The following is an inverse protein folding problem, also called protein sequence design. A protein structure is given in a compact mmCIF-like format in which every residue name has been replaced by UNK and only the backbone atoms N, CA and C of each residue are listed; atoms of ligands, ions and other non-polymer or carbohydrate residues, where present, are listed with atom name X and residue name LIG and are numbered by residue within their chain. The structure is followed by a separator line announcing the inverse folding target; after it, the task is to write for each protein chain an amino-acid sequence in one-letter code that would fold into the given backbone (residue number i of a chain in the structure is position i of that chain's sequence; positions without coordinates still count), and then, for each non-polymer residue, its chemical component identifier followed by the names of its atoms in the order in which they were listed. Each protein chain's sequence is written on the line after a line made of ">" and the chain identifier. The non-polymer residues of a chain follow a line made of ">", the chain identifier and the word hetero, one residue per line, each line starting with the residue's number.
data_IF_285962727199
#
_entry.id   IF_285962727199
#
_cell.length_a   1.000
_cell.length_b   1.000
_cell.length_c   1.000
_cell.angle_alpha   90.00
_cell.angle_beta   90.00
_cell.angle_gamma   90.00
#
_symmetry.space_group_name_H-M   'P 1'
#
loop_
_entity.id
_entity.type
_entity.pdbx_description
1 polymer ?
#
# COMPACT_ATOMS: atom_id res chain seq x y z
N UNK A 1 -1.78 -3.35 19.83
CA UNK A 1 -2.32 -2.22 18.76
C UNK A 1 -3.13 -3.55 17.90
N UNK A 2 -4.13 -3.27 17.16
CA UNK A 2 -4.72 -4.57 16.18
C UNK A 2 -4.71 -3.75 15.48
N UNK A 3 -4.10 -4.46 14.18
CA UNK A 3 -4.46 -4.53 13.30
C UNK A 3 -4.60 -5.00 11.49
N UNK A 4 -5.43 -5.02 10.99
CA UNK A 4 -5.73 -5.84 10.05
C UNK A 4 -5.30 -5.74 8.71
N UNK A 5 -5.22 -6.66 7.61
CA UNK A 5 -5.01 -6.74 6.48
C UNK A 5 -6.68 -5.77 5.46
N UNK A 6 -5.93 -4.67 4.79
CA UNK A 6 -6.73 -3.86 3.82
C UNK A 6 -6.78 -2.62 5.31
N UNK A 7 -6.57 -2.25 6.11
CA UNK A 7 -6.51 -0.96 7.00
C UNK A 7 -5.77 -0.45 6.17
N UNK A 8 -5.97 1.39 6.82
CA UNK A 8 -5.29 1.90 6.37
C UNK A 8 -4.55 2.96 7.77
N UNK A 9 -3.16 2.99 7.78
CA UNK A 9 -2.84 3.79 9.26
C UNK A 9 -1.68 5.03 8.66
N UNK A 10 -1.77 6.30 9.23
CA UNK A 10 -0.57 6.57 9.41
C UNK A 10 0.58 5.82 10.26
N UNK A 11 1.71 6.62 9.43
CA UNK A 11 2.92 5.68 10.00
C UNK A 11 4.10 6.87 10.03
N UNK A 12 5.24 6.83 10.54
CA UNK A 12 6.62 7.44 10.37
C UNK A 12 6.71 6.43 9.07
N UNK A 13 7.43 7.04 8.26
CA UNK A 13 7.87 6.47 7.06
C UNK A 13 9.75 6.88 7.37
N UNK A 14 9.55 7.73 7.87
CA UNK A 14 11.64 8.24 7.98
C UNK A 14 12.40 7.74 9.04
N UNK A 15 13.44 7.37 8.79
CA UNK A 15 13.94 8.19 7.30
C UNK A 15 13.84 7.23 6.07
N UNK A 16 14.06 7.87 4.79
CA UNK A 16 13.80 7.60 3.50
C UNK A 16 15.41 7.82 2.65
N UNK A 17 14.97 7.37 1.25
CA UNK A 17 16.13 7.62 0.28
C UNK A 17 15.79 8.07 -0.39
N UNK A 18 16.32 8.91 -1.39
CA UNK A 18 15.72 9.30 -3.01
C UNK A 18 14.24 9.36 -2.73
N UNK A 19 13.85 8.77 -4.02
CA UNK A 19 12.33 8.42 -4.63
C UNK A 19 11.20 8.00 -3.55
N UNK A 20 11.90 7.44 -2.23
CA UNK A 20 11.02 6.51 -1.29
C UNK A 20 10.07 7.48 -0.34
N UNK A 21 8.71 7.44 -0.23
CA UNK A 21 7.75 8.02 0.71
C UNK A 21 8.09 8.24 1.91
N UNK A 22 8.26 9.68 2.31
CA UNK A 22 8.64 9.50 3.58
C UNK A 22 8.05 10.48 4.74
N UNK A 23 8.23 10.62 5.95
CA UNK A 23 7.30 11.60 6.73
C UNK A 23 6.19 10.72 6.91
N UNK A 24 5.67 11.45 7.72
CA UNK A 24 4.12 10.86 8.12
C UNK A 24 2.85 10.46 7.07
N UNK A 25 2.89 9.32 7.15
CA UNK A 25 1.51 9.31 5.63
C UNK A 25 1.30 7.99 5.88
N UNK A 26 -0.22 8.22 4.90
CA UNK A 26 -0.99 7.38 5.16
C UNK A 26 -0.12 5.57 4.72
N UNK A 27 -0.26 4.33 5.35
CA UNK A 27 -0.27 3.18 4.33
C UNK A 27 -1.22 2.31 4.41
N UNK A 28 -1.14 1.05 3.39
CA UNK A 28 -2.20 0.16 3.18
C UNK A 28 -1.36 -1.04 3.93
N UNK A 29 -2.29 -1.62 5.54
CA UNK A 29 -1.79 -2.65 6.01
C UNK A 29 -1.62 -3.82 4.94
N UNK A 30 -0.75 -4.83 4.52
CA UNK A 30 -0.85 -5.66 2.94
C UNK A 30 -0.27 -7.03 3.82
N UNK A 31 -0.24 -7.00 5.01
CA UNK A 31 0.79 -8.01 5.35
C UNK A 31 -0.76 -9.52 6.11
N UNK A 32 -0.43 -10.73 5.82
CA UNK A 32 -1.57 -11.76 6.36
C UNK A 32 -2.00 -11.51 7.91
N UNK A 33 -3.31 -12.14 7.74
CA UNK A 33 -3.82 -11.67 9.46
C UNK A 33 -2.84 -12.73 10.28
N UNK A 34 -2.30 -13.71 10.37
CA UNK A 34 -1.43 -14.22 10.91
C UNK A 34 0.01 -13.70 11.77
N UNK A 35 0.41 -12.95 10.71
CA UNK A 35 1.23 -11.93 10.81
C UNK A 35 1.16 -10.61 11.35
N UNK A 36 0.11 -10.25 11.34
CA UNK A 36 -0.76 -8.89 11.67
C UNK A 36 -1.04 -9.40 13.42
N UNK A 37 -0.86 -10.32 13.65
CA UNK A 37 -1.38 -10.35 15.04
C UNK A 37 -0.53 -11.02 16.03
N UNK A 38 0.72 -11.61 15.15
CA UNK A 38 1.57 -12.40 16.40
C UNK A 38 3.17 -11.44 15.57
N UNK A 39 3.48 -10.93 14.81
CA UNK A 39 4.36 -10.23 14.41
C UNK A 39 4.66 -8.90 14.75
N UNK A 40 6.20 -8.44 15.45
CA UNK A 40 5.76 -7.08 16.07
C UNK A 40 6.30 -5.93 14.80
N UNK A 41 6.21 -6.53 13.38
CA UNK A 41 6.21 -5.61 12.00
C UNK A 41 5.02 -5.82 11.20
N UNK A 42 4.93 -4.84 10.69
CA UNK A 42 3.78 -5.25 9.29
C UNK A 42 4.35 -5.29 8.72
N UNK A 43 3.97 -5.31 7.32
CA UNK A 43 4.15 -5.19 5.73
C UNK A 43 2.96 -4.03 5.11
N UNK A 44 3.69 -3.10 4.69
CA UNK A 44 2.67 -1.80 4.26
C UNK A 44 3.14 -1.36 2.30
N UNK A 45 1.94 -0.82 2.25
CA UNK A 45 2.10 -0.47 0.88
C UNK A 45 1.97 1.12 1.14
N UNK A 46 2.89 2.07 0.59
CA UNK A 46 2.78 3.53 1.10
C UNK A 46 1.45 4.13 -0.08
N UNK A 47 1.13 5.38 0.48
CA UNK A 47 -0.34 5.68 -0.15
C UNK A 47 0.47 7.14 0.06
N UNK A 48 0.13 7.88 -1.58
CA UNK A 48 -0.10 9.29 -1.60
C UNK A 48 -1.15 10.01 -2.03
N UNK A 49 -1.58 11.51 -1.81
CA UNK A 49 -2.26 11.90 -2.31
C UNK A 49 -1.78 12.61 -4.04
N UNK A 50 -0.40 12.50 -3.90
CA UNK A 50 0.13 13.33 -5.43
C UNK A 50 -0.54 12.36 -6.59
N UNK A 51 -1.30 13.43 -7.68
CA UNK A 51 -2.05 12.93 -8.67
C UNK A 51 -1.38 13.15 -9.65
N UNK A 52 -0.33 13.95 -9.42
CA UNK A 52 0.66 14.38 -10.73
C UNK A 52 2.06 13.62 -10.89
N UNK A 53 1.77 12.18 -10.45
CA UNK A 53 2.60 11.52 -10.56
C UNK A 53 2.26 10.58 -11.67
N UNK A 54 3.49 10.26 -12.05
CA UNK A 54 3.34 8.94 -13.43
C UNK A 54 2.98 7.92 -13.01
N UNK A 55 1.56 7.34 -13.70
CA UNK A 55 0.95 6.22 -13.61
C UNK A 55 1.75 5.12 -14.29
N UNK A 56 1.62 4.17 -13.17
CA UNK A 56 2.27 2.69 -13.48
C UNK A 56 1.61 1.99 -13.11
N UNK A 57 1.66 0.70 -13.32
CA UNK A 57 0.54 -0.63 -13.25
C UNK A 57 0.56 -0.92 -12.01
N UNK A 58 1.50 -0.96 -11.23
CA UNK A 58 1.17 -1.06 -9.66
C UNK A 58 0.70 0.30 -9.00
N UNK A 59 0.11 1.03 -9.60
CA UNK A 59 -0.62 2.39 -8.85
C UNK A 59 -2.07 2.01 -9.14
N UNK A 60 -2.54 1.95 -7.63
CA UNK A 60 -3.98 1.70 -7.80
C UNK A 60 -5.00 2.99 -7.16
N UNK A 61 -5.71 3.94 -7.90
CA UNK A 61 -6.48 4.89 -7.07
C UNK A 61 -7.39 4.32 -6.25
N UNK A 62 -7.54 5.38 -5.55
CA UNK A 62 -8.49 5.07 -4.56
C UNK A 62 -9.37 6.42 -3.93
N UNK A 63 -10.94 6.34 -4.26
CA UNK A 63 -11.56 7.86 -3.51
C UNK A 63 -11.17 7.81 -2.42
N UNK A 64 -11.15 9.48 -1.47
CA UNK A 64 -11.24 9.82 -0.28
C UNK A 64 -12.68 8.90 0.44
N UNK A 65 -13.89 9.05 -0.61
CA UNK A 65 -15.38 8.76 0.36
C UNK A 65 -15.22 7.66 0.50
N UNK A 66 -14.15 6.40 -0.05
CA UNK A 66 -14.88 5.11 0.14
C UNK A 66 -13.39 4.89 0.80
N UNK A 67 -12.13 5.42 1.48
CA UNK A 67 -11.35 4.94 1.89
C UNK A 67 -11.24 5.65 4.03
N UNK A 68 -12.13 6.32 3.23
CA UNK A 68 -11.62 7.21 4.85
C UNK A 68 -10.59 8.26 4.68
N UNK A 69 -9.69 8.29 3.66
CA UNK A 69 -8.53 9.35 3.56
C UNK A 69 -9.48 10.51 3.37
N UNK A 70 -8.81 11.67 3.72
CA UNK A 70 -8.92 12.91 3.46
C UNK A 70 -9.17 13.77 1.76
N UNK A 71 -8.53 12.88 1.33
CA UNK A 71 -8.44 12.93 -0.46
C UNK A 71 -7.45 12.09 -1.26
N UNK A 72 -8.40 11.47 -2.54
CA UNK A 72 -8.52 10.88 -2.88
C UNK A 72 -6.68 10.63 -3.29
N UNK A 73 -6.51 9.12 -3.83
CA UNK A 73 -5.29 9.06 -3.13
C UNK A 73 -4.48 7.62 -4.14
N UNK A 74 -3.83 7.15 -4.14
CA UNK A 74 -2.96 6.19 -5.22
C UNK A 74 -2.21 5.37 -4.01
N UNK A 75 -2.77 3.97 -4.44
CA UNK A 75 -1.70 3.15 -3.19
C UNK A 75 -0.35 3.00 -4.19
N UNK A 76 0.36 3.40 -3.85
CA UNK A 76 1.97 2.58 -4.50
C UNK A 76 2.65 0.94 -4.62
N UNK A 77 1.93 0.06 -5.37
CA UNK A 77 2.12 -1.06 -4.10
C UNK A 77 4.17 -1.63 -5.01
N UNK A 78 4.47 -0.81 -5.61
CA UNK A 78 5.66 -0.80 -5.84
C UNK A 78 7.09 -0.20 -4.37
N UNK A 79 5.75 0.17 -3.71
CA UNK A 79 6.62 0.65 -2.87
C UNK A 79 6.07 0.21 -1.48
N UNK A 80 6.69 -0.90 -0.90
CA UNK A 80 6.25 -2.24 -0.06
C UNK A 80 7.72 -2.17 0.94
N UNK A 81 7.10 -1.58 2.14
CA UNK A 81 8.40 -2.13 3.44
C UNK A 81 7.36 -2.52 4.74
N UNK A 82 8.65 -3.39 5.28
CA UNK A 82 8.56 -3.42 6.59
C UNK A 82 8.86 -2.72 7.57
N UNK A 83 7.66 -2.29 8.34
CA UNK A 83 7.61 -1.57 9.49
C UNK A 83 7.30 -2.02 10.96
N UNK A 84 8.05 -1.84 11.44
CA UNK A 84 7.91 -2.06 13.36
C UNK A 84 6.31 -1.10 13.75
N UNK A 85 5.46 -2.00 14.54
CA UNK A 85 4.31 -1.07 14.58
C UNK A 85 4.11 -0.18 15.41
N UNK A 86 4.88 -0.17 16.12
CA UNK A 86 5.86 1.18 16.51
C UNK A 86 5.41 2.35 16.07
N UNK A 87 6.05 2.34 14.35
CA UNK A 87 5.51 3.50 13.69
C UNK A 87 4.37 4.16 13.42
N UNK A 88 3.29 3.05 13.58
CA UNK A 88 2.08 3.38 12.97
C UNK A 88 1.28 4.17 14.07
N UNK A 89 1.06 5.06 13.17
CA UNK A 89 -0.44 5.97 14.51
C UNK A 89 -1.53 5.98 14.41
N UNK A 90 -2.42 7.01 14.14
CA UNK A 90 -3.94 6.63 14.23
C UNK A 90 -4.55 5.92 13.20
N UNK A 91 -5.34 5.16 13.26
CA UNK A 91 -6.13 4.10 11.66
C UNK A 91 -6.97 5.37 11.15
N UNK A 92 -6.48 4.97 9.82
CA UNK A 92 -7.18 6.26 8.83
C UNK A 92 -8.36 5.82 8.43
N UNK A 93 -8.81 4.72 8.27
CA UNK A 93 -10.00 4.05 7.65
C UNK A 93 -9.51 2.54 6.81
N UNK A 94 -10.29 2.32 6.03
CA UNK A 94 -10.28 1.18 5.27
C UNK A 94 -10.52 0.40 3.68
N UNK A 95 -9.37 0.19 3.31
CA UNK A 95 -9.64 0.09 1.38
C UNK A 95 -10.82 -0.84 1.56
N UNK A 96 -11.82 -0.63 0.76
CA UNK A 96 -12.92 -1.66 0.01
C UNK A 96 -12.10 -2.75 -0.60
N UNK A 97 -12.98 -3.57 -0.54
CA UNK A 97 -13.07 -5.48 -0.79
C UNK A 97 -12.62 -5.34 -2.32
N UNK A 98 -13.35 -4.79 -3.15
CA UNK A 98 -13.09 -4.58 -4.70
C UNK A 98 -11.88 -4.11 -4.92
N UNK A 99 -11.89 -3.29 -4.25
CA UNK A 99 -9.98 -2.07 -4.27
C UNK A 99 -9.06 -2.84 -3.78
N UNK A 100 -9.07 -3.90 -2.58
CA UNK A 100 -8.33 -4.79 -2.31
C UNK A 100 -7.75 -5.80 -3.72
N UNK A 101 -8.79 -6.18 -4.34
CA UNK A 101 -8.81 -7.10 -5.49
C UNK A 101 -7.67 -6.56 -6.42
N UNK A 102 -8.01 -5.70 -6.77
CA UNK A 102 -7.17 -4.61 -7.44
C UNK A 102 -5.72 -4.59 -7.01
N UNK A 103 -5.60 -4.45 -5.74
CA UNK A 103 -4.23 -4.25 -5.34
C UNK A 103 -3.43 -5.59 -5.17
N UNK A 104 -4.00 -6.26 -4.51
CA UNK A 104 -3.59 -7.99 -4.71
C UNK A 104 -2.75 -8.42 -6.02
N UNK A 105 -3.52 -7.82 -7.27
CA UNK A 105 -3.10 -7.81 -8.41
C UNK A 105 -1.66 -7.35 -8.89
N UNK A 106 -2.19 -6.17 -8.78
CA UNK A 106 -0.92 -4.86 -8.50
C UNK A 106 0.24 -5.50 -7.64
N UNK A 107 -0.12 -6.11 -6.48
CA UNK A 107 1.29 -6.67 -5.90
C UNK A 107 1.55 -7.54 -6.36
N UNK A 108 0.66 -8.27 -7.11
CA UNK A 108 1.76 -9.40 -7.84
C UNK A 108 2.71 -9.81 -8.83
N UNK A 109 2.10 -8.33 -9.76
CA UNK A 109 2.57 -7.74 -10.88
C UNK A 109 4.14 -6.93 -9.94
N UNK A 110 4.44 -6.26 -8.68
CA UNK A 110 5.44 -5.22 -8.45
C UNK A 110 6.54 -6.49 -8.11
N UNK A 111 6.04 -7.70 -7.41
CA UNK A 111 7.27 -8.30 -7.13
C UNK A 111 7.35 -10.05 -8.14
N UNK A 112 6.44 -9.51 -9.41
CA UNK A 112 6.75 -10.63 -10.20
C UNK A 112 6.12 -11.82 -10.49
N UNK A 113 5.45 -12.07 -9.37
CA UNK A 113 4.07 -13.07 -9.77
C UNK A 113 3.10 -12.74 -10.59
N UNK A 114 3.40 -12.49 -11.72
CA UNK A 114 2.13 -12.42 -12.12
C UNK A 114 2.50 -12.61 -13.77
N UNK A 115 3.86 -12.76 -14.35
CA UNK A 115 4.40 -12.65 -15.15
C UNK A 115 3.58 -13.85 -16.27
N UNK A 116 3.10 -14.98 -15.79
CA UNK A 116 2.52 -16.02 -16.51
C UNK A 116 1.53 -15.48 -17.40
N UNK A 117 0.66 -14.69 -17.13
CA UNK A 117 -0.40 -14.41 -17.43
C UNK A 117 -0.47 -13.34 -18.52
N UNK A 118 0.60 -12.76 -18.64
CA UNK A 118 1.06 -11.16 -19.18
C UNK A 118 2.04 -11.53 -19.98
N UNK A 119 2.87 -12.13 -19.98
CA UNK A 119 3.42 -12.59 -20.80
C UNK A 119 3.37 -11.52 -21.82
N UNK A 120 2.86 -11.72 -22.20
CA UNK A 120 2.46 -11.46 -23.95
C UNK A 120 3.42 -9.78 -24.11
N UNK A 121 3.06 -9.28 -23.18
CA UNK A 121 3.55 -8.00 -23.57
C UNK A 121 4.47 -7.57 -23.17
N UNK A 122 5.02 -7.87 -22.24
CA UNK A 122 6.05 -7.47 -21.34
C UNK A 122 5.35 -5.80 -21.29
N UNK A 123 4.87 -5.55 -21.28
CA UNK A 123 4.65 -3.77 -21.18
C UNK A 123 4.68 -3.14 -19.63
N UNK A 124 5.28 -3.90 -18.88
CA UNK A 124 4.49 -3.13 -17.33
C UNK A 124 5.57 -2.30 -16.90
N UNK A 125 6.94 -2.27 -17.18
CA UNK A 125 8.08 -1.61 -17.22
C UNK A 125 8.87 -1.25 -18.09
#
# INVERSE_FOLDING_TARGET
>A
MEVHRGEVFYADLSPVVGSEQGGIRPVLIIQNEIGNRHSPTVIAAAITSRQDKNRLPTHISVRADRCGLAKDSIILTEQIRTLDKRRLRERAGRIPEDDMRRVDEALGVSIGLESQNTHQDGGYF
#
